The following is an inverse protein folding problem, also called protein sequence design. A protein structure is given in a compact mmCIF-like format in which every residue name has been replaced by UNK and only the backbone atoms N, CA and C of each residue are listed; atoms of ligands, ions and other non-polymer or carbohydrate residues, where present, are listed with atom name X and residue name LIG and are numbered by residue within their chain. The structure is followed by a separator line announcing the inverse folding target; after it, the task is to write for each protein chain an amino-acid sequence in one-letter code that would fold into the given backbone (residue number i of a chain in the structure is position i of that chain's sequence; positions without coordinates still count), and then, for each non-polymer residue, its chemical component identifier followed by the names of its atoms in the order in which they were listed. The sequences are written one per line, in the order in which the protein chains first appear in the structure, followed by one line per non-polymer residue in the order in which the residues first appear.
data_IF_496314319966
#
_entry.id   IF_496314319966
#
_cell.length_a   1.000
_cell.length_b   1.000
_cell.length_c   1.000
_cell.angle_alpha   90.00
_cell.angle_beta   90.00
_cell.angle_gamma   90.00
#
_symmetry.space_group_name_H-M   'P 1'
#
loop_
_entity.id
_entity.type
_entity.pdbx_description
1 polymer ?
#
# COMPACT_ATOMS: atom_id res chain seq x y z
N UNK A 1 14.68 -27.14 -6.93
CA UNK A 1 13.34 -27.30 -7.49
C UNK A 1 13.00 -26.16 -8.46
N UNK A 2 12.14 -26.46 -9.63
CA UNK A 2 11.98 -25.96 -10.78
C UNK A 2 10.65 -24.64 -10.40
N UNK A 3 11.29 -23.49 -10.69
CA UNK A 3 10.04 -22.45 -11.13
C UNK A 3 8.95 -22.66 -11.69
N UNK A 4 7.88 -23.42 -11.20
CA UNK A 4 6.48 -23.58 -11.65
C UNK A 4 6.58 -22.19 -12.69
N UNK A 5 5.75 -22.28 -14.00
CA UNK A 5 4.81 -21.10 -14.90
C UNK A 5 3.75 -20.25 -14.44
N UNK A 6 3.39 -20.86 -13.40
CA UNK A 6 2.27 -20.11 -12.47
C UNK A 6 2.82 -18.66 -11.08
N UNK A 7 4.58 -19.00 -11.01
CA UNK A 7 5.47 -18.17 -10.21
C UNK A 7 6.04 -17.11 -10.98
N UNK A 8 6.12 -17.51 -12.23
CA UNK A 8 6.95 -16.21 -13.36
C UNK A 8 5.68 -15.46 -13.48
N UNK A 9 4.39 -15.36 -13.17
CA UNK A 9 3.52 -14.47 -13.97
C UNK A 9 2.37 -14.00 -12.74
N UNK A 10 2.31 -12.62 -13.27
CA UNK A 10 1.54 -12.27 -11.95
C UNK A 10 -0.06 -11.88 -13.73
N UNK A 11 -1.17 -12.55 -13.29
CA UNK A 11 -2.33 -12.30 -14.01
C UNK A 11 -3.53 -11.69 -13.22
N UNK A 12 -3.89 -10.70 -14.27
CA UNK A 12 -4.57 -9.55 -13.75
C UNK A 12 -5.95 -9.61 -15.15
N UNK A 13 -7.03 -10.48 -14.74
CA UNK A 13 -8.35 -10.38 -15.20
C UNK A 13 -7.35 -11.45 -16.81
N UNK A 14 -7.61 -10.15 -17.92
CA UNK A 14 -6.48 -10.69 -19.09
C UNK A 14 -5.64 -10.49 -19.50
N UNK A 15 -4.64 -9.72 -18.56
CA UNK A 15 -3.48 -9.08 -18.86
C UNK A 15 -2.54 -10.27 -18.27
N UNK A 16 -1.18 -10.61 -18.63
CA UNK A 16 -0.09 -11.07 -18.31
C UNK A 16 0.93 -10.49 -17.96
N UNK A 17 1.40 -10.01 -16.54
CA UNK A 17 2.68 -9.44 -16.70
C UNK A 17 3.30 -10.35 -16.05
N UNK A 18 4.81 -10.51 -16.32
CA UNK A 18 6.10 -10.88 -15.56
C UNK A 18 6.57 -10.57 -14.63
N UNK A 19 6.24 -11.44 -13.14
CA UNK A 19 6.44 -10.71 -11.72
C UNK A 19 7.26 -9.72 -11.50
N UNK A 20 8.69 -9.90 -12.14
CA UNK A 20 9.66 -8.78 -12.30
C UNK A 20 9.41 -7.48 -12.35
N UNK A 21 8.69 -7.40 -13.91
CA UNK A 21 8.46 -6.19 -14.49
C UNK A 21 7.27 -5.55 -13.19
N UNK A 22 6.46 -6.67 -13.22
CA UNK A 22 5.09 -5.98 -11.85
C UNK A 22 6.05 -5.28 -10.90
N UNK A 23 6.66 -6.02 -10.41
CA UNK A 23 7.12 -5.46 -8.89
C UNK A 23 7.95 -4.49 -9.21
N UNK A 24 8.98 -4.27 -10.35
CA UNK A 24 9.79 -3.16 -10.99
C UNK A 24 8.77 -1.78 -10.86
N UNK A 25 7.67 -1.65 -11.75
CA UNK A 25 6.65 -1.01 -11.86
C UNK A 25 6.28 -0.63 -10.82
N UNK A 26 5.73 -1.24 -9.51
CA UNK A 26 5.83 -0.93 -8.33
C UNK A 26 6.54 -0.22 -7.37
N UNK A 27 8.11 -0.45 -7.44
CA UNK A 27 8.99 0.13 -6.89
C UNK A 27 8.88 1.42 -7.40
N UNK A 28 8.94 1.85 -8.70
CA UNK A 28 8.66 3.01 -9.53
C UNK A 28 7.26 4.16 -9.05
N UNK A 29 6.22 3.37 -8.74
CA UNK A 29 5.19 4.17 -8.60
C UNK A 29 5.49 4.43 -6.77
N UNK A 30 5.46 3.50 -5.77
CA UNK A 30 5.95 4.15 -4.63
C UNK A 30 7.04 5.46 -4.61
N UNK A 31 8.03 5.12 -5.06
CA UNK A 31 9.27 6.39 -5.58
C UNK A 31 7.96 7.52 -5.44
N UNK A 32 7.62 7.20 -6.73
CA UNK A 32 6.25 9.02 -7.40
C UNK A 32 5.82 9.08 -6.43
N UNK A 33 4.77 8.91 -5.57
CA UNK A 33 3.84 8.55 -4.93
C UNK A 33 4.08 9.21 -3.49
N UNK A 34 5.33 8.72 -3.11
CA UNK A 34 6.20 9.63 -2.42
C UNK A 34 6.68 10.65 -2.71
N UNK A 35 7.32 11.41 -3.59
CA UNK A 35 7.36 12.17 -4.17
C UNK A 35 6.22 13.69 -4.00
N UNK A 36 5.09 12.50 -4.29
CA UNK A 36 3.57 13.79 -4.30
C UNK A 36 3.41 13.80 -3.02
N UNK A 37 3.54 13.14 -1.92
CA UNK A 37 3.53 13.20 -0.59
C UNK A 37 4.45 14.07 0.07
N UNK A 38 5.56 14.01 -0.40
CA UNK A 38 6.61 15.07 0.59
C UNK A 38 6.51 16.63 -0.26
N UNK A 39 5.79 16.87 -1.65
CA UNK A 39 5.54 18.14 -2.06
C UNK A 39 4.24 18.15 -1.27
N UNK A 40 3.32 18.02 -0.82
CA UNK A 40 2.11 17.72 -0.44
C UNK A 40 2.53 18.37 1.35
N UNK A 41 3.31 17.84 1.92
CA UNK A 41 4.49 17.93 3.40
C UNK A 41 4.45 19.48 3.04
N UNK A 42 5.25 20.03 2.22
CA UNK A 42 6.01 21.00 2.01
C UNK A 42 5.07 22.01 1.85
N UNK A 43 3.53 21.80 1.69
CA UNK A 43 2.68 23.23 1.36
C UNK A 43 1.68 22.92 2.83
N UNK A 44 1.22 21.76 3.07
CA UNK A 44 0.62 21.89 4.51
C UNK A 44 1.35 22.05 5.93
N UNK A 45 2.40 21.90 5.84
CA UNK A 45 3.58 22.06 6.83
C UNK A 45 3.06 20.86 7.85
N UNK A 46 2.15 19.45 7.39
CA UNK A 46 2.57 18.19 8.28
C UNK A 46 3.34 17.48 8.04
N UNK A 47 4.16 17.55 9.23
CA UNK A 47 5.81 16.55 9.50
C UNK A 47 5.03 15.17 9.55
N UNK A 48 4.03 14.57 9.62
CA UNK A 48 3.43 13.58 10.25
C UNK A 48 3.65 12.66 8.83
N UNK A 49 3.52 13.65 8.14
CA UNK A 49 3.04 13.41 6.42
C UNK A 49 4.70 13.24 5.97
N UNK A 50 5.69 13.56 6.06
CA UNK A 50 6.73 13.58 6.11
C UNK A 50 7.01 12.21 6.45
N UNK A 51 6.79 11.35 7.67
CA UNK A 51 7.68 10.10 7.71
C UNK A 51 6.65 9.41 6.38
N UNK A 52 5.57 9.30 6.01
CA UNK A 52 5.37 8.05 5.15
C UNK A 52 6.03 8.35 4.06
N UNK A 53 5.75 10.10 3.20
CA UNK A 53 6.64 10.46 2.28
C UNK A 53 7.87 9.41 2.41
N UNK A 54 9.02 9.38 3.30
CA UNK A 54 10.52 8.70 3.79
C UNK A 54 9.97 7.24 3.24
N UNK A 55 8.87 6.35 4.21
CA UNK A 55 8.70 4.87 3.93
C UNK A 55 8.45 4.68 2.16
N UNK A 56 7.41 5.56 1.96
CA UNK A 56 7.29 5.33 0.21
C UNK A 56 8.34 4.98 -0.72
N UNK A 57 9.28 6.44 -0.57
CA UNK A 57 10.71 6.58 -1.49
C UNK A 57 11.39 5.41 -0.63
N UNK A 58 11.87 4.99 0.60
CA UNK A 58 12.49 4.47 1.34
C UNK A 58 12.13 2.83 0.86
N UNK A 59 11.12 2.47 0.94
CA UNK A 59 10.84 1.25 0.67
C UNK A 59 10.49 0.79 -0.81
N UNK A 60 10.21 1.81 -1.53
CA UNK A 60 10.18 1.89 -3.45
C UNK A 60 11.79 1.74 -3.60
N UNK A 61 12.36 2.73 -3.36
CA UNK A 61 14.03 2.21 -3.80
C UNK A 61 14.52 1.06 -3.01
N UNK A 62 14.35 0.56 -2.13
CA UNK A 62 14.51 -0.85 -1.84
C UNK A 62 14.65 -1.89 -2.34
N UNK A 63 13.22 -1.91 -2.65
CA UNK A 63 12.65 -2.69 -3.70
C UNK A 63 12.74 -2.81 -5.16
N UNK A 64 13.17 -1.56 -5.65
CA UNK A 64 13.96 -1.24 -7.07
C UNK A 64 15.36 -2.17 -6.89
N UNK A 65 16.37 -1.90 -6.31
CA UNK A 65 17.37 -2.23 -5.82
C UNK A 65 16.87 -4.02 -5.35
N UNK A 66 16.66 -4.44 -4.69
CA UNK A 66 16.54 -5.72 -4.25
C UNK A 66 16.05 -6.55 -5.90
N UNK A 67 15.09 -5.84 -6.47
CA UNK A 67 14.68 -6.48 -8.00
C UNK A 67 15.82 -6.30 -9.15
N UNK A 68 16.49 -5.79 -9.50
CA UNK A 68 17.59 -5.00 -10.25
C UNK A 68 18.85 -6.09 -9.42
N UNK A 69 19.16 -6.29 -8.37
CA UNK A 69 20.54 -6.63 -7.80
C UNK A 69 19.82 -8.05 -7.76
N UNK A 70 18.50 -8.98 -7.61
CA UNK A 70 17.83 -10.21 -6.93
C UNK A 70 18.32 -10.65 -5.97
N UNK A 71 18.33 -9.32 -4.95
CA UNK A 71 18.49 -9.79 -3.25
C UNK A 71 17.14 -9.57 -2.92
N UNK A 72 16.36 -10.69 -2.36
CA UNK A 72 15.23 -10.97 -2.00
C UNK A 72 14.77 -10.47 -0.65
N UNK A 73 16.26 -10.20 -0.03
CA UNK A 73 16.61 -9.29 1.36
C UNK A 73 15.41 -7.85 1.31
N UNK A 74 15.34 -7.48 0.32
CA UNK A 74 15.51 -5.91 0.08
C UNK A 74 13.62 -5.83 -0.51
N UNK A 75 12.81 -6.79 -0.41
CA UNK A 75 11.50 -6.63 -0.71
C UNK A 75 10.71 -6.81 0.94
N UNK A 76 11.43 -7.04 1.85
CA UNK A 76 10.98 -7.23 3.03
C UNK A 76 10.48 -5.73 4.01
N UNK A 77 11.13 -5.05 3.97
CA UNK A 77 10.32 -3.65 4.15
C UNK A 77 9.11 -3.12 3.49
N UNK A 78 8.77 -3.36 2.08
CA UNK A 78 7.74 -3.03 1.72
C UNK A 78 6.34 -3.62 2.05
N UNK A 79 7.16 -5.44 1.76
CA UNK A 79 5.85 -6.43 2.54
C UNK A 79 5.21 -5.57 4.01
N UNK A 80 6.42 -5.76 5.06
CA UNK A 80 6.10 -4.81 6.12
C UNK A 80 4.86 -3.45 6.33
N UNK A 81 5.89 -2.73 4.88
CA UNK A 81 4.91 -1.30 5.39
C UNK A 81 4.04 -1.19 4.95
N UNK A 82 3.72 -2.00 3.80
CA UNK A 82 2.16 -2.72 2.83
C UNK A 82 1.25 -3.39 3.97
N UNK A 83 1.85 -4.27 4.61
CA UNK A 83 1.42 -4.89 5.99
C UNK A 83 0.74 -3.81 6.76
N UNK A 84 1.08 -3.10 7.33
CA UNK A 84 1.18 -2.21 7.79
C UNK A 84 -0.29 -1.33 7.19
N UNK A 85 0.05 -0.56 6.49
CA UNK A 85 -1.25 0.38 6.01
C UNK A 85 -2.27 -0.01 5.34
N UNK A 86 -2.31 -1.78 5.12
CA UNK A 86 -3.80 -2.72 4.92
C UNK A 86 -4.34 -2.66 6.50
N UNK A 87 -3.59 -2.52 7.49
CA UNK A 87 -4.03 -3.02 8.57
C UNK A 87 -4.82 -1.70 9.59
N UNK A 88 -4.14 -0.60 8.93
CA UNK A 88 -4.46 0.49 9.34
C UNK A 88 -5.97 1.16 8.43
N UNK A 89 -5.77 1.03 7.00
CA UNK A 89 -7.14 1.07 6.49
C UNK A 89 -7.85 0.38 6.70
N UNK A 90 -7.96 -0.72 6.75
CA UNK A 90 -9.06 -1.90 7.46
C UNK A 90 -9.45 -1.59 8.85
N UNK A 91 -8.64 -0.99 9.93
CA UNK A 91 -8.98 -1.25 11.18
C UNK A 91 -10.36 0.25 11.26
N UNK A 92 -9.76 1.48 10.29
CA UNK A 92 -10.55 2.68 9.76
C UNK A 92 -12.09 2.43 9.18
N UNK A 93 -11.44 1.58 7.41
CA UNK A 93 -12.83 0.95 7.52
C UNK A 93 -13.50 0.73 8.49
N UNK A 94 -13.49 -0.35 9.30
CA UNK A 94 -14.28 -0.88 10.13
C UNK A 94 -14.53 -0.08 11.35
N UNK A 95 -13.94 1.26 11.41
CA UNK A 95 -14.36 2.28 12.50
C UNK A 95 -15.81 2.69 11.66
N UNK A 96 -15.26 3.48 10.30
CA UNK A 96 -16.24 4.39 9.44
C UNK A 96 -17.61 3.66 9.34
N UNK A 97 -17.51 2.62 9.11
CA UNK A 97 -18.52 1.31 8.90
C UNK A 97 -19.70 0.96 10.25
N UNK A 98 -18.88 0.86 11.17
CA UNK A 98 -19.19 0.77 12.33
C UNK A 98 -19.92 2.25 12.92
N UNK A 99 -19.91 3.46 12.49
CA UNK A 99 -20.36 4.82 12.68
C UNK A 99 -21.80 5.11 11.89
N UNK A 100 -21.37 3.86 10.65
CA UNK A 100 -22.71 4.14 9.59
C UNK A 100 -23.71 3.71 10.03
N UNK A 101 -23.65 2.20 11.00
CA UNK A 101 -24.39 1.47 11.34
C UNK A 101 -25.35 1.33 12.92
N UNK A 102 -24.46 2.60 13.03
CA UNK A 102 -24.98 3.70 14.36
C UNK A 102 -24.71 2.43 15.85
N UNK A 103 -23.34 1.59 15.42
CA UNK A 103 -22.79 0.12 16.74
C UNK A 103 -21.55 1.68 17.06
N UNK A 104 -20.79 2.39 16.78
CA UNK A 104 -20.37 3.28 17.30
C UNK A 104 -20.58 4.88 17.12
N UNK A 105 -20.01 5.30 18.60
CA UNK A 105 -19.99 6.92 18.17
C UNK A 105 -18.90 8.00 17.24
N UNK A 106 -19.00 8.74 17.02
CA UNK A 106 -18.14 9.39 16.28
C UNK A 106 -17.51 10.41 17.15
N UNK A 107 -16.02 9.64 17.70
CA UNK A 107 -15.61 9.92 18.82
C UNK A 107 -13.98 9.93 18.22
N UNK A 108 -13.55 11.20 18.66
CA UNK A 108 -12.18 11.76 18.50
C UNK A 108 -10.87 11.00 18.75
N UNK A 109 -10.37 9.99 19.46
CA UNK A 109 -9.13 9.37 19.55
C UNK A 109 -8.50 9.02 18.16
N UNK A 110 -9.23 9.39 16.98
CA UNK A 110 -8.26 9.58 15.32
C UNK A 110 -7.93 11.11 15.21
N UNK A 111 -8.86 12.61 15.88
CA UNK A 111 -8.50 13.33 15.57
C UNK A 111 -7.20 14.02 14.96
N UNK A 112 -5.79 13.02 15.57
CA UNK A 112 -4.58 13.52 15.47
C UNK A 112 -4.15 12.35 13.97
N UNK A 113 -4.61 11.62 13.68
CA UNK A 113 -4.88 10.50 12.26
C UNK A 113 -5.45 11.05 11.09
N UNK A 114 -5.66 12.45 10.59
CA UNK A 114 -5.63 12.59 9.56
C UNK A 114 -7.22 12.89 9.47
N UNK A 115 -7.55 14.28 9.66
CA UNK A 115 -8.76 14.57 9.65
C UNK A 115 -10.12 13.82 10.16
N UNK A 116 -9.75 12.86 11.18
CA UNK A 116 -10.67 12.19 11.63
C UNK A 116 -11.88 12.73 12.13
N UNK A 117 -11.33 14.12 12.67
CA UNK A 117 -12.67 15.07 13.53
C UNK A 117 -13.97 15.40 12.62
N UNK A 118 -13.31 14.98 11.40
CA UNK A 118 -14.45 16.06 10.20
C UNK A 118 -15.77 14.51 10.08
N UNK A 119 -15.44 13.64 10.68
CA UNK A 119 -16.49 12.38 10.47
C UNK A 119 -17.75 12.95 11.03
N UNK A 120 -17.78 13.62 12.31
CA UNK A 120 -19.13 14.48 12.87
C UNK A 120 -19.34 15.00 11.93
N UNK A 121 -19.00 16.07 11.00
CA UNK A 121 -19.21 16.91 10.25
C UNK A 121 -19.68 16.97 9.12
N UNK A 122 -19.45 15.28 8.59
CA UNK A 122 -19.84 14.53 7.34
C UNK A 122 -21.34 14.11 7.54
N UNK A 123 -21.88 14.34 5.90
CA UNK A 123 -23.20 13.98 5.67
C UNK A 123 -23.10 12.20 5.92
N UNK A 124 -24.26 11.19 5.99
CA UNK A 124 -24.24 10.14 6.05
C UNK A 124 -23.62 9.48 4.22
N UNK A 125 -23.99 10.55 3.41
CA UNK A 125 -23.64 10.07 1.52
C UNK A 125 -22.19 10.04 1.90
N UNK A 126 -21.12 11.38 2.36
CA UNK A 126 -19.88 11.33 2.36
C UNK A 126 -19.33 10.09 3.41
N UNK A 127 -19.95 10.17 4.68
CA UNK A 127 -19.24 8.66 5.67
C UNK A 127 -19.26 7.47 4.65
N UNK A 128 -19.69 7.02 3.95
CA UNK A 128 -20.19 6.00 2.76
C UNK A 128 -19.69 6.00 1.57
N UNK A 129 -19.01 7.29 1.54
CA UNK A 129 -18.07 7.51 0.10
C UNK A 129 -16.33 7.23 0.80
N UNK A 130 -16.71 7.47 2.06
CA UNK A 130 -14.90 7.16 2.72
C UNK A 130 -14.87 5.72 2.88
N UNK A 131 -16.14 5.15 3.52
CA UNK A 131 -15.96 3.75 4.02
C UNK A 131 -15.91 2.65 2.15
N UNK A 132 -16.32 3.04 1.55
CA UNK A 132 -16.28 2.59 0.41
C UNK A 132 -14.78 3.12 -0.62
N UNK A 133 -14.22 4.16 0.11
CA UNK A 133 -12.59 4.51 -0.49
C UNK A 133 -11.56 3.48 -0.23
N UNK A 134 -11.77 3.62 1.10
CA UNK A 134 -10.87 2.40 2.21
C UNK A 134 -11.26 1.67 2.26
N UNK A 135 -12.16 0.76 1.46
CA UNK A 135 -12.49 -0.79 1.31
C UNK A 135 -11.08 -0.68 0.16
N UNK A 136 -11.74 0.09 -0.86
CA UNK A 136 -10.83 -0.07 -2.08
C UNK A 136 -9.24 -0.02 -1.92
N UNK A 137 -9.47 1.25 -1.48
CA UNK A 137 -7.64 1.34 -0.88
C UNK A 137 -7.09 -0.20 -0.64
N UNK A 138 -7.92 -0.64 0.50
CA UNK A 138 -7.36 -2.03 1.24
C UNK A 138 -7.14 -3.12 0.52
N UNK A 139 -7.96 -3.23 -0.93
CA UNK A 139 -8.31 -4.63 -1.77
C UNK A 139 -6.68 -4.12 -2.72
N UNK A 140 -6.56 -2.59 -2.80
CA UNK A 140 -5.13 -2.16 -3.81
C UNK A 140 -4.02 -2.35 -2.87
N UNK A 141 -3.99 -2.12 -1.88
CA UNK A 141 -2.80 -2.30 -1.08
C UNK A 141 -2.78 -3.95 -0.94
N UNK A 142 -3.54 -4.51 -0.62
CA UNK A 142 -3.55 -6.21 -0.83
C UNK A 142 -2.87 -6.61 -2.04
N UNK A 143 -3.49 -6.13 -3.08
CA UNK A 143 -3.02 -6.66 -4.70
C UNK A 143 -1.43 -6.43 -4.64
N UNK A 144 -1.21 -4.81 -4.35
CA UNK A 144 0.65 -4.79 -4.11
C UNK A 144 1.25 -6.05 -3.49
N UNK A 145 0.76 -5.91 -2.45
CA UNK A 145 1.30 -7.01 -1.84
C UNK A 145 1.48 -7.98 -1.77
N UNK A 146 0.39 -8.61 -2.49
CA UNK A 146 0.47 -9.88 -3.25
C UNK A 146 1.78 -9.99 -4.68
N UNK A 147 1.62 -8.97 -4.89
CA UNK A 147 2.58 -9.06 -6.39
C UNK A 147 4.15 -8.82 -5.73
N UNK A 148 4.48 -8.27 -4.76
CA UNK A 148 5.63 -7.60 -4.48
C UNK A 148 5.86 -9.04 -3.79
N UNK A 149 4.81 -9.92 -2.68
CA UNK A 149 5.59 -11.37 -2.37
C UNK A 149 5.51 -11.96 -3.70
N UNK A 150 4.90 -12.53 -4.17
CA UNK A 150 5.28 -13.47 -5.42
C UNK A 150 6.69 -12.91 -6.16
N UNK A 151 7.18 -11.58 -6.33
CA UNK A 151 8.27 -11.27 -6.70
C UNK A 151 9.48 -11.85 -6.03
N UNK A 152 9.27 -11.68 -4.40
CA UNK A 152 10.23 -12.12 -3.37
C UNK A 152 10.13 -13.52 -3.73
N UNK A 153 9.09 -14.03 -3.09
CA UNK A 153 9.33 -16.27 -4.20
C UNK A 153 10.40 -16.13 -4.84
N UNK A 154 9.45 -15.59 -6.30
CA UNK A 154 10.13 -15.88 -7.82
C UNK A 154 12.31 -16.12 -7.60
N UNK A 155 12.73 -15.08 -6.82
CA UNK A 155 13.73 -14.64 -6.52
C UNK A 155 14.82 -15.62 -5.57
N UNK A 156 13.74 -16.12 -4.42
CA UNK A 156 14.29 -17.23 -3.73
C UNK A 156 14.47 -18.80 -4.18
N UNK A 157 13.24 -18.76 -5.43
CA UNK A 157 13.34 -19.91 -5.94
C UNK A 157 14.54 -19.98 -7.13
N UNK A 158 15.71 -18.89 -6.98
CA UNK A 158 16.41 -19.47 -8.17
C UNK A 158 16.40 -18.07 -9.37
N UNK A 159 15.61 -17.16 -9.15
CA UNK A 159 15.07 -16.65 -10.45
C UNK A 159 15.87 -15.62 -10.84
N UNK A 160 16.21 -15.28 -11.98
CA UNK A 160 17.15 -14.11 -12.30
C UNK A 160 16.94 -12.65 -12.53
N UNK A 161 17.24 -12.27 -11.84
CA UNK A 161 17.26 -10.70 -11.90
C UNK A 161 17.23 -10.21 -13.63
N UNK A 162 16.50 -10.49 -14.59
CA UNK A 162 16.74 -9.68 -16.01
C UNK A 162 17.42 -11.02 -17.12
#
# INVERSE_FOLDING_TARGET
MGIEDDDVMVKMCRWQIHVHKATFVLGFVYIVLGFFVGVSVLQTQDYVALVDCLLYVGSGGLLLHGNTKGKPRFYWPMMIFNGIHVMVSLIYFLYVFAVLIGLAEPSQPFDDIGDIGALIGYSTGERVGIAIGELLMCLMLSWFGYVVYRGYKYLLNGGLPF
#
